data_IF_912054352250
#
_entry.id   IF_912054352250
#
_cell.length_a   1.000
_cell.length_b   1.000
_cell.length_c   1.000
_cell.angle_alpha   90.00
_cell.angle_beta   90.00
_cell.angle_gamma   90.00
#
_symmetry.space_group_name_H-M   'P 1'
#
loop_
_entity.id
_entity.type
_entity.pdbx_description
1 polymer ?
#
# COMPACT_ATOMS: atom_id res chain seq x y z
N UNK A 1 11.40 -19.74 2.79
CA UNK A 1 9.88 -18.99 2.51
C UNK A 1 10.38 -18.08 1.33
N UNK A 2 10.64 -17.63 0.45
CA UNK A 2 10.36 -16.02 0.08
C UNK A 2 8.99 -15.02 0.17
N UNK A 3 9.15 -14.09 0.95
CA UNK A 3 8.16 -13.24 1.63
C UNK A 3 7.89 -12.73 -0.36
N UNK A 4 6.59 -12.96 -0.78
CA UNK A 4 6.09 -13.19 -1.88
C UNK A 4 5.42 -11.89 -2.22
N UNK A 5 4.77 -11.19 -1.14
CA UNK A 5 4.30 -9.86 -0.48
C UNK A 5 4.61 -8.96 0.31
N UNK A 6 4.89 -7.50 0.33
CA UNK A 6 4.44 -6.61 1.00
C UNK A 6 3.48 -5.79 1.34
N UNK A 7 2.55 -6.68 2.47
CA UNK A 7 1.44 -6.09 2.94
C UNK A 7 1.62 -4.75 4.38
N UNK A 8 0.91 -4.18 3.68
CA UNK A 8 0.19 -2.79 4.94
C UNK A 8 -1.21 -3.14 4.85
N UNK A 9 -1.33 -3.11 6.33
CA UNK A 9 -3.14 -3.09 6.41
C UNK A 9 -2.88 -2.73 8.20
N UNK A 10 -4.53 -2.39 8.54
CA UNK A 10 -4.66 -2.58 9.84
C UNK A 10 -4.48 -3.82 10.49
N UNK A 11 -4.21 -4.66 11.36
CA UNK A 11 -4.10 -5.76 11.23
C UNK A 11 -4.59 -6.54 12.53
N UNK A 12 -5.98 -6.89 12.37
CA UNK A 12 -6.47 -7.38 13.49
C UNK A 12 -6.69 -9.15 13.14
N UNK A 13 -6.26 -9.80 14.43
CA UNK A 13 -5.96 -11.07 14.67
C UNK A 13 -7.27 -11.64 15.27
N UNK A 14 -8.50 -11.28 15.64
CA UNK A 14 -9.43 -12.05 15.85
C UNK A 14 -10.85 -10.89 15.97
N UNK A 15 -11.28 -10.67 16.62
CA UNK A 15 -12.83 -10.41 16.92
C UNK A 15 -12.78 -8.97 17.83
N UNK A 16 -13.69 -8.06 17.11
CA UNK A 16 -14.11 -6.94 18.31
C UNK A 16 -12.45 -6.12 18.43
N UNK A 17 -11.43 -5.78 17.67
CA UNK A 17 -10.41 -5.05 17.65
C UNK A 17 -11.17 -3.68 17.57
N UNK A 18 -12.19 -3.44 17.92
CA UNK A 18 -13.00 -1.70 17.73
C UNK A 18 -12.88 -0.81 16.76
N UNK A 19 -12.25 0.45 17.00
CA UNK A 19 -11.60 1.00 15.93
C UNK A 19 -10.13 1.50 15.67
N UNK A 20 -9.95 0.86 14.32
CA UNK A 20 -8.54 0.60 14.11
C UNK A 20 -7.83 2.17 13.45
N UNK A 21 -7.28 3.28 14.09
CA UNK A 21 -6.80 4.67 13.34
C UNK A 21 -6.46 4.75 12.04
N UNK A 22 -7.08 5.82 11.55
CA UNK A 22 -6.49 5.96 10.09
C UNK A 22 -4.91 6.40 9.95
N UNK A 23 -4.07 6.49 9.11
CA UNK A 23 -2.37 6.28 9.20
C UNK A 23 -2.44 6.55 8.14
N UNK A 24 -1.35 7.29 7.41
CA UNK A 24 -0.31 7.63 5.89
C UNK A 24 0.31 7.31 6.13
N UNK A 25 1.38 6.49 4.90
CA UNK A 25 2.68 6.49 4.21
C UNK A 25 2.95 8.02 3.16
N UNK A 26 3.78 8.02 3.36
CA UNK A 26 4.56 9.39 2.70
C UNK A 26 6.01 9.41 2.06
N UNK A 27 6.27 10.35 1.20
CA UNK A 27 7.40 9.69 0.12
C UNK A 27 7.84 8.24 0.06
N UNK A 28 7.14 7.11 -1.02
CA UNK A 28 7.17 6.08 -0.89
C UNK A 28 7.94 6.48 -2.30
N UNK A 29 9.40 5.23 -2.15
CA UNK A 29 9.73 4.85 -3.25
C UNK A 29 10.09 3.44 -3.44
N UNK A 30 9.44 2.86 -4.69
CA UNK A 30 9.80 1.64 -4.83
C UNK A 30 10.52 1.21 -5.94
N UNK A 31 12.06 0.47 -5.94
CA UNK A 31 12.89 0.14 -6.62
C UNK A 31 13.13 -1.27 -7.16
N UNK A 32 12.84 -1.47 -8.59
CA UNK A 32 12.73 -2.99 -8.90
C UNK A 32 14.11 -3.30 -9.53
N UNK A 33 14.44 -4.56 -9.85
CA UNK A 33 15.94 -5.04 -10.29
C UNK A 33 15.34 -5.16 -11.58
N UNK A 34 14.03 -5.39 -12.33
CA UNK A 34 13.81 -4.85 -13.85
C UNK A 34 12.62 -4.23 -13.72
N UNK A 35 12.06 -3.81 -14.93
CA UNK A 35 11.54 -2.87 -15.49
C UNK A 35 9.91 -3.61 -15.04
N UNK A 36 9.26 -2.61 -14.63
CA UNK A 36 7.84 -3.01 -14.07
C UNK A 36 6.70 -2.23 -15.00
N UNK A 37 5.95 -2.80 -16.03
CA UNK A 37 5.64 -2.15 -17.56
C UNK A 37 4.43 -1.44 -16.86
N UNK A 38 3.38 -2.25 -15.11
CA UNK A 38 2.31 -1.66 -15.26
C UNK A 38 2.04 -1.94 -13.90
N UNK A 39 2.24 -0.95 -12.76
CA UNK A 39 2.43 -0.77 -11.52
C UNK A 39 1.02 -1.72 -10.81
N UNK A 40 0.02 -1.79 -12.05
CA UNK A 40 -1.37 -1.61 -10.89
C UNK A 40 -1.93 -2.99 -11.46
N UNK A 41 -0.87 -3.63 -11.68
CA UNK A 41 -0.71 -5.42 -12.09
C UNK A 41 -0.76 -5.77 -10.91
N UNK A 42 0.16 -5.35 -9.70
CA UNK A 42 0.74 -5.84 -8.74
C UNK A 42 0.15 -4.90 -7.42
N UNK A 43 -0.43 -4.29 -7.65
CA UNK A 43 -0.38 -3.17 -6.47
C UNK A 43 -2.05 -3.21 -6.31
N UNK A 44 -2.54 -3.47 -4.71
CA UNK A 44 -3.89 -3.42 -4.80
C UNK A 44 -4.29 -2.82 -3.55
N UNK A 45 -5.32 -1.98 -3.17
CA UNK A 45 -6.04 -0.94 -2.33
C UNK A 45 -7.02 -1.45 -1.85
N UNK A 46 -6.86 -1.45 -0.12
CA UNK A 46 -8.34 -2.12 0.19
C UNK A 46 -8.54 -0.87 1.48
N UNK A 47 -9.93 -0.31 1.55
CA UNK A 47 -10.09 0.95 2.32
C UNK A 47 -9.02 2.03 2.65
N UNK A 48 -8.46 2.76 1.19
CA UNK A 48 -7.46 3.32 1.10
C UNK A 48 -7.62 4.60 -0.02
N UNK A 49 -6.99 5.34 0.21
CA UNK A 49 -7.42 6.32 -0.96
C UNK A 49 -5.45 7.08 -1.05
N UNK A 50 -4.78 7.08 -2.39
CA UNK A 50 -3.61 7.32 -3.01
C UNK A 50 -3.63 8.39 -4.00
N UNK A 51 -2.10 9.32 -4.00
CA UNK A 51 -1.95 9.89 -5.03
C UNK A 51 -1.35 9.03 -6.49
N UNK A 52 -0.83 9.37 -7.71
CA UNK A 52 -0.69 8.73 -9.00
C UNK A 52 0.60 8.27 -8.58
N UNK A 53 0.82 7.44 -8.74
CA UNK A 53 2.16 6.71 -8.82
C UNK A 53 3.49 7.01 -10.61
N UNK A 54 4.03 7.11 -10.01
CA UNK A 54 5.14 8.32 -11.13
C UNK A 54 6.61 7.38 -11.31
N UNK A 55 6.83 7.53 -12.55
CA UNK A 55 7.61 6.75 -13.13
C UNK A 55 8.42 7.77 -14.20
N UNK A 56 9.67 7.69 -14.32
CA UNK A 56 10.83 8.68 -15.16
C UNK A 56 11.80 7.52 -15.88
N UNK A 57 11.94 6.38 -15.62
CA UNK A 57 12.92 5.41 -16.01
C UNK A 57 12.53 3.86 -16.32
N UNK A 58 11.45 4.06 -17.47
CA UNK A 58 10.50 3.00 -17.93
C UNK A 58 10.18 1.94 -16.71
N UNK A 59 9.54 2.31 -15.82
CA UNK A 59 9.19 1.56 -14.36
C UNK A 59 9.96 0.65 -13.67
N UNK A 60 11.58 1.10 -13.58
CA UNK A 60 12.26 0.71 -12.92
C UNK A 60 12.07 1.04 -11.10
N UNK A 61 12.03 2.67 -11.17
CA UNK A 61 11.60 2.98 -10.18
C UNK A 61 10.71 3.95 -10.02
N UNK A 62 9.00 3.31 -9.45
CA UNK A 62 7.96 4.31 -8.83
C UNK A 62 8.29 5.07 -7.41
N UNK A 63 7.44 5.94 -7.69
CA UNK A 63 7.60 7.05 -6.55
C UNK A 63 5.84 7.46 -6.05
N UNK A 64 5.27 7.74 -5.00
CA UNK A 64 4.17 7.99 -5.02
C UNK A 64 4.22 8.67 -3.73
N UNK A 65 3.56 9.91 -3.61
CA UNK A 65 3.58 11.02 -2.49
C UNK A 65 2.85 10.47 -1.01
N UNK A 66 1.37 9.77 -1.17
CA UNK A 66 1.38 9.06 -0.16
C UNK A 66 0.17 8.39 -0.56
N UNK A 67 -0.05 7.13 0.51
CA UNK A 67 -1.15 6.49 0.68
C UNK A 67 -1.91 6.95 1.57
N UNK A 68 -3.30 6.93 2.13
CA UNK A 68 -3.68 7.19 3.33
C UNK A 68 -5.01 5.88 3.49
N UNK A 69 -4.51 5.05 4.36
CA UNK A 69 -5.77 4.14 4.95
C UNK A 69 -6.43 4.94 5.87
N UNK A 70 -7.86 4.64 5.50
CA UNK A 70 -8.64 5.03 6.34
C UNK A 70 -9.34 4.35 7.36
N UNK A 71 -9.81 4.67 8.71
CA UNK A 71 -10.11 3.99 10.47
C UNK A 71 -10.78 2.92 9.43
N UNK A 72 -10.64 1.48 10.32
CA UNK A 72 -11.34 0.35 10.47
C UNK A 72 -12.37 0.36 11.68
N UNK A 73 -13.52 0.29 11.22
CA UNK A 73 -14.59 -0.26 12.42
C UNK A 73 -14.68 -2.05 12.48
N UNK A 74 -14.19 -2.14 13.65
CA UNK A 74 -14.42 -3.94 13.24
C UNK A 74 -14.73 -4.09 15.11
N UNK A 75 -15.64 -3.39 15.77
CA UNK A 75 -16.45 -3.99 16.40
C UNK A 75 -17.79 -4.97 15.61
N UNK A 76 -17.80 -6.04 16.99
CA UNK A 76 -18.34 -7.03 17.11
C UNK A 76 -20.05 -6.49 17.01
#
# INVERSE_FOLDING_TARGET
>A
MRPAVFYSGNECYGNGCGTLPAYKYTNITLVFDKAVANLADIISYTNATHTEWQTKDNGITWTIDSITIAEDNLTE
#
